data_IF_946858160971
#
_entry.id   IF_946858160971
#
_cell.length_a   1.000
_cell.length_b   1.000
_cell.length_c   1.000
_cell.angle_alpha   90.00
_cell.angle_beta   90.00
_cell.angle_gamma   90.00
#
_symmetry.space_group_name_H-M   'P 1'
#
loop_
_entity.id
_entity.type
_entity.pdbx_description
1 polymer ?
#
# COMPACT_ATOMS: atom_id res chain seq x y z
N UNK A 1 0.29 -12.81 -13.60
CA UNK A 1 -0.27 -13.43 -12.78
C UNK A 1 -0.42 -11.77 -11.96
N UNK A 2 -1.85 -12.29 -10.93
CA UNK A 2 -2.44 -10.70 -10.35
C UNK A 2 -2.18 -11.52 -8.63
N UNK A 3 -1.62 -10.61 -7.74
CA UNK A 3 -1.86 -10.97 -6.04
C UNK A 3 -2.42 -9.55 -5.72
N UNK A 4 -3.19 -10.02 -4.47
CA UNK A 4 -3.64 -9.06 -3.40
C UNK A 4 -3.14 -9.51 -1.89
N UNK A 5 -1.90 -8.07 -1.78
CA UNK A 5 -1.35 -7.93 -0.43
C UNK A 5 -2.19 -6.81 0.28
N UNK A 6 -2.26 -7.60 2.06
CA UNK A 6 -2.55 -6.71 2.65
C UNK A 6 -1.38 -5.60 3.35
N UNK A 7 -1.43 -4.56 3.23
CA UNK A 7 0.13 -3.67 4.14
C UNK A 7 -0.20 -3.59 5.19
N UNK A 8 0.63 -3.92 6.55
CA UNK A 8 0.74 -3.58 7.80
C UNK A 8 2.00 -2.59 7.95
N UNK A 9 2.44 -1.76 8.53
CA UNK A 9 3.06 -0.65 8.98
C UNK A 9 3.15 0.34 8.12
N UNK A 10 3.93 1.48 8.52
CA UNK A 10 3.91 2.90 8.11
C UNK A 10 4.95 2.73 6.82
N UNK A 11 6.20 1.94 6.89
CA UNK A 11 7.02 2.01 6.21
C UNK A 11 7.06 2.96 4.65
N UNK A 12 5.59 2.60 3.91
CA UNK A 12 5.41 3.64 2.60
C UNK A 12 4.07 4.62 2.80
N UNK A 13 4.47 4.65 4.12
CA UNK A 13 3.12 6.32 4.56
C UNK A 13 4.17 7.36 3.39
N UNK A 14 3.46 8.70 2.72
CA UNK A 14 2.19 8.56 2.71
C UNK A 14 1.61 7.99 1.77
N UNK A 15 2.54 7.37 0.93
CA UNK A 15 1.67 6.63 -0.01
C UNK A 15 1.10 5.41 -0.15
N UNK A 16 1.32 4.67 0.68
CA UNK A 16 0.58 3.25 1.26
C UNK A 16 0.32 3.17 2.32
N UNK A 17 -1.16 3.58 3.24
CA UNK A 17 -1.19 3.28 4.14
C UNK A 17 -1.39 2.13 5.00
N UNK A 18 -0.99 2.05 6.27
CA UNK A 18 -1.55 0.38 6.71
C UNK A 18 -2.30 0.24 6.76
N UNK A 19 -3.33 -0.97 6.68
CA UNK A 19 -4.75 -1.65 6.36
C UNK A 19 -4.93 -1.51 4.86
N UNK A 20 -4.28 -0.78 4.12
CA UNK A 20 -4.23 -1.10 2.43
C UNK A 20 -4.60 -2.16 1.94
N UNK A 21 -4.71 -2.22 0.97
CA UNK A 21 -4.99 -3.53 -0.42
C UNK A 21 -4.14 -3.00 -1.54
N UNK A 22 -2.59 -3.87 -1.54
CA UNK A 22 -2.10 -3.77 -2.76
C UNK A 22 -2.26 -4.83 -3.51
N UNK A 23 -2.63 -4.56 -5.42
CA UNK A 23 -2.83 -5.06 -6.03
C UNK A 23 -1.73 -5.12 -7.00
N UNK A 24 -0.87 -6.45 -7.21
CA UNK A 24 0.42 -6.33 -7.80
C UNK A 24 0.46 -7.59 -9.52
N UNK A 25 1.15 -6.92 -10.29
CA UNK A 25 1.12 -7.97 -11.18
C UNK A 25 2.99 -8.37 -11.72
N UNK A 26 2.74 -9.19 -11.89
CA UNK A 26 4.55 -10.48 -12.46
C UNK A 26 5.23 -9.78 -13.21
N UNK A 27 6.13 -8.83 -13.17
CA UNK A 27 7.01 -8.76 -14.53
C UNK A 27 8.13 -9.61 -14.67
N UNK A 28 8.70 -9.81 -15.77
CA UNK A 28 10.02 -10.22 -16.03
C UNK A 28 11.39 -9.09 -15.95
N UNK A 29 10.74 -7.59 -15.40
CA UNK A 29 12.03 -7.00 -15.41
C UNK A 29 10.93 -5.67 -14.78
N UNK A 30 11.66 -5.02 -13.82
CA UNK A 30 11.17 -3.60 -12.70
C UNK A 30 11.62 -2.58 -13.17
N UNK A 31 11.32 -1.38 -13.11
CA UNK A 31 12.18 -0.25 -13.02
C UNK A 31 11.84 0.90 -12.02
N UNK A 32 13.32 1.84 -12.08
CA UNK A 32 13.45 2.66 -10.84
C UNK A 32 11.93 3.80 -11.10
N UNK A 33 11.59 3.35 -9.21
CA UNK A 33 10.15 4.04 -9.07
C UNK A 33 9.16 3.40 -8.64
N UNK A 34 9.63 2.11 -9.47
CA UNK A 34 8.75 1.37 -9.05
C UNK A 34 8.23 0.72 -7.65
N UNK A 35 6.88 0.58 -7.28
CA UNK A 35 6.39 0.01 -5.68
C UNK A 35 6.71 -1.69 -5.79
N UNK A 36 7.03 -2.16 -5.52
CA UNK A 36 6.99 -3.74 -5.40
C UNK A 36 6.87 -4.04 -4.59
N UNK A 37 6.22 -5.61 -4.40
CA UNK A 37 6.04 -6.56 -3.06
C UNK A 37 7.68 -7.79 -3.17
N UNK A 38 7.81 -7.67 -2.33
CA UNK A 38 9.30 -8.53 -1.82
C UNK A 38 8.92 -9.80 -0.93
N UNK A 39 9.44 -10.72 -1.22
CA UNK A 39 9.27 -12.12 -0.65
C UNK A 39 10.29 -11.94 0.34
N UNK A 40 10.67 -12.00 1.61
CA UNK A 40 11.22 -11.94 2.49
C UNK A 40 11.53 -13.28 3.27
N UNK A 41 10.81 -13.55 3.44
CA UNK A 41 10.68 -15.71 3.89
C UNK A 41 8.89 -16.15 3.48
N UNK A 42 8.64 -17.29 3.69
CA UNK A 42 7.20 -17.76 3.41
C UNK A 42 6.38 -17.20 3.84
N UNK A 43 6.33 -16.12 5.12
CA UNK A 43 4.76 -15.34 6.05
C UNK A 43 5.55 -13.95 5.56
N UNK A 44 6.58 -13.37 5.26
CA UNK A 44 6.50 -12.12 5.19
C UNK A 44 6.98 -11.86 3.83
N UNK A 45 6.25 -10.29 3.78
CA UNK A 45 6.07 -10.06 2.86
C UNK A 45 6.19 -7.85 2.61
N UNK A 46 7.48 -7.52 1.81
CA UNK A 46 7.17 -5.77 2.39
C UNK A 46 7.00 -5.22 1.31
N UNK A 47 6.32 -4.53 0.86
CA UNK A 47 5.61 -3.49 -0.03
C UNK A 47 7.52 -2.82 0.44
N UNK A 48 8.01 -1.70 -1.43
CA UNK A 48 9.22 -0.46 -1.08
C UNK A 48 8.75 -0.58 -2.41
N UNK A 49 9.88 0.91 -2.52
CA UNK A 49 9.91 1.02 -4.02
C UNK A 49 11.59 1.37 -4.64
N UNK A 50 11.74 0.74 -5.73
CA UNK A 50 12.99 0.93 -6.40
C UNK A 50 13.73 1.55 -6.26
N UNK A 51 14.76 2.14 -6.28
CA UNK A 51 15.41 3.45 -6.30
C UNK A 51 16.89 3.37 -6.95
N UNK A 52 17.56 2.26 -7.26
CA UNK A 52 18.52 1.98 -8.46
C UNK A 52 18.60 0.77 -8.74
N UNK A 53 19.09 -0.13 -9.85
CA UNK A 53 19.28 -1.05 -10.69
C UNK A 53 20.50 -1.32 -11.06
N UNK A 54 21.30 -2.37 -10.71
CA UNK A 54 22.72 -2.30 -11.17
C UNK A 54 22.56 -3.98 -11.28
N UNK A 55 22.84 -5.10 -12.67
CA UNK A 55 23.06 -6.13 -12.61
C UNK A 55 21.92 -6.89 -12.34
N UNK A 56 21.20 -6.18 -12.84
CA UNK A 56 19.97 -6.98 -12.27
C UNK A 56 19.55 -7.13 -10.96
N UNK A 57 19.96 -6.64 -9.92
CA UNK A 57 19.95 -6.32 -8.80
C UNK A 57 19.27 -4.94 -8.43
N UNK A 58 18.24 -5.19 -7.86
CA UNK A 58 17.18 -3.63 -6.76
C UNK A 58 17.91 -3.39 -5.98
N UNK A 59 17.89 -1.63 -5.78
CA UNK A 59 17.90 -1.20 -4.32
C UNK A 59 16.68 -0.79 -4.29
N UNK A 60 16.31 -0.50 -2.78
CA UNK A 60 14.88 -0.02 -2.38
C UNK A 60 15.13 0.49 -1.34
N UNK A 61 13.70 1.46 -1.06
CA UNK A 61 13.58 2.64 -0.12
C UNK A 61 12.26 2.67 0.04
N UNK A 62 11.91 2.40 1.83
CA UNK A 62 10.34 3.16 1.74
C UNK A 62 10.49 4.53 2.18
N UNK A 63 9.16 4.74 1.34
CA UNK A 63 8.26 6.06 1.27
C UNK A 63 8.36 6.69 2.67
N UNK A 64 8.26 6.48 3.69
CA UNK A 64 8.30 7.17 4.74
C UNK A 64 9.61 7.33 5.40
N UNK A 65 10.37 8.96 5.33
CA UNK A 65 11.62 9.59 5.62
C UNK A 65 11.38 9.18 7.21
N UNK A 66 10.19 8.90 7.91
CA UNK A 66 10.47 8.85 9.41
C UNK A 66 11.16 7.57 10.01
N UNK A 67 10.94 6.67 9.32
CA UNK A 67 11.57 5.42 8.97
C UNK A 67 12.31 4.71 8.53
N UNK A 68 12.99 3.39 8.97
CA UNK A 68 14.26 3.03 8.40
C UNK A 68 13.78 1.51 8.54
N UNK A 69 13.94 0.75 7.71
CA UNK A 69 14.55 -0.86 7.94
C UNK A 69 15.83 -1.23 7.08
N UNK A 70 16.06 -2.20 8.12
CA UNK A 70 17.77 -3.39 7.88
C UNK A 70 16.71 -3.99 6.23
N UNK A 71 15.93 -4.14 5.56
CA UNK A 71 15.63 -4.65 4.59
C UNK A 71 16.22 -3.60 3.34
N UNK A 72 16.52 -2.47 3.85
CA UNK A 72 16.77 -1.49 2.28
C UNK A 72 18.65 -1.75 2.63
N UNK A 73 19.03 -2.26 3.40
CA UNK A 73 20.50 -2.25 3.22
C UNK A 73 20.99 -3.20 2.31
N UNK A 74 20.18 -4.30 1.36
CA UNK A 74 20.00 -5.23 0.78
C UNK A 74 19.53 -5.23 -0.82
N UNK A 75 20.29 -5.45 -1.51
CA UNK A 75 20.33 -6.02 -2.85
C UNK A 75 18.97 -7.16 -3.54
N UNK A 76 18.14 -7.01 -4.18
CA UNK A 76 17.34 -7.90 -4.15
C UNK A 76 17.11 -8.45 -5.66
N UNK A 77 16.99 -9.73 -6.15
CA UNK A 77 16.99 -9.92 -7.85
C UNK A 77 15.60 -10.20 -8.07
N UNK A 78 15.31 -10.21 -9.28
CA UNK A 78 13.88 -10.62 -9.60
C UNK A 78 13.36 -11.63 -8.93
N UNK A 79 14.13 -12.88 -8.81
CA UNK A 79 12.94 -13.81 -7.96
C UNK A 79 12.78 -13.62 -6.50
N UNK A 80 13.31 -12.75 -5.47
CA UNK A 80 12.24 -11.92 -4.51
C UNK A 80 11.48 -11.28 -5.29
N UNK A 81 11.33 -10.79 -5.95
CA UNK A 81 10.06 -9.65 -6.53
C UNK A 81 8.90 -10.55 -6.88
N UNK A 82 7.75 -10.85 -6.36
CA UNK A 82 6.31 -11.43 -6.52
C UNK A 82 5.90 -10.35 -7.81
N UNK A 83 5.94 -9.42 -7.62
CA UNK A 83 5.58 -8.19 -8.46
C UNK A 83 5.44 -7.04 -8.45
N UNK A 84 5.05 -5.64 -9.15
CA UNK A 84 4.85 -4.36 -9.24
C UNK A 84 3.66 -4.14 -8.61
N UNK A 85 3.55 -3.23 -7.80
CA UNK A 85 2.11 -2.91 -7.74
C UNK A 85 1.30 -2.00 -8.59
N UNK A 86 0.22 -2.15 -9.24
CA UNK A 86 -0.59 -1.64 -9.94
C UNK A 86 -1.89 -0.92 -9.63
N UNK A 87 -2.33 -1.34 -8.64
CA UNK A 87 -3.24 -0.61 -7.56
C UNK A 87 -3.38 -0.71 -6.12
N UNK A 88 -3.88 0.49 -5.74
CA UNK A 88 -3.56 0.58 -4.11
C UNK A 88 -5.23 0.88 -3.74
N UNK A 89 -5.84 -0.18 -2.96
CA UNK A 89 -7.07 0.30 -2.34
C UNK A 89 -7.23 0.44 -0.21
N UNK A 90 -7.78 1.61 -0.17
CA UNK A 90 -7.66 2.07 1.28
C UNK A 90 -9.18 1.95 1.98
N UNK A 91 -9.54 0.12 2.01
CA UNK A 91 -11.34 0.56 2.81
C UNK A 91 -11.40 1.09 4.08
N UNK A 92 -10.57 1.62 4.97
CA UNK A 92 -10.15 1.80 6.54
C UNK A 92 -10.95 3.47 6.22
N UNK A 93 -10.53 3.81 5.29
CA UNK A 93 -10.73 5.74 4.25
C UNK A 93 -11.87 5.18 3.68
N UNK A 94 -12.16 4.39 2.72
CA UNK A 94 -13.40 4.92 2.32
C UNK A 94 -14.30 4.84 3.19
N UNK A 95 -14.37 3.56 4.17
CA UNK A 95 -15.43 3.25 5.05
C UNK A 95 -15.29 4.07 5.95
N UNK A 96 -14.40 5.16 6.20
CA UNK A 96 -15.11 6.46 7.30
C UNK A 96 -15.68 7.34 6.66
N UNK A 97 -15.38 7.19 5.56
CA UNK A 97 -16.48 8.29 4.38
C UNK A 97 -17.49 8.24 4.43
N UNK A 98 -17.59 6.55 4.21
CA UNK A 98 -19.18 6.36 3.84
C UNK A 98 -19.85 6.85 5.15
N UNK A 99 -19.43 6.69 6.19
CA UNK A 99 -20.07 6.50 7.45
C UNK A 99 -20.58 7.84 8.04
N UNK A 100 -18.87 8.52 7.65
CA UNK A 100 -19.50 10.56 7.58
C UNK A 100 -20.19 10.72 6.76
N UNK A 101 -20.68 10.37 5.74
CA UNK A 101 -21.55 10.53 5.03
C UNK A 101 -22.90 10.05 5.62
N UNK A 102 -23.34 8.66 5.99
CA UNK A 102 -24.82 8.61 6.38
C UNK A 102 -24.73 9.31 7.89
N UNK A 103 -23.98 9.54 8.54
CA UNK A 103 -24.10 10.15 9.99
C UNK A 103 -24.71 12.09 9.70
N UNK A 104 -24.10 12.59 8.70
CA UNK A 104 -24.39 13.57 8.26
C UNK A 104 -26.30 13.39 7.62
N UNK A 105 -26.12 12.38 6.55
CA UNK A 105 -27.65 12.73 6.27
C UNK A 105 -28.90 12.04 7.30
N UNK A 106 -28.55 11.09 8.38
CA UNK A 106 -29.41 10.85 9.23
C UNK A 106 -29.23 11.88 10.71
N UNK A 107 -28.16 12.77 10.53
CA UNK A 107 -28.60 14.18 11.65
C UNK A 107 -29.23 15.59 10.85
N UNK A 108 -29.58 15.43 9.52
CA UNK A 108 -29.96 16.07 8.48
C UNK A 108 -31.46 15.57 8.56
N UNK A 109 -32.15 14.57 8.93
CA UNK A 109 -33.30 14.27 8.48
C UNK A 109 -34.16 14.36 9.93
N UNK A 110 -33.04 13.91 11.21
CA UNK A 110 -33.51 13.91 12.11
C UNK A 110 -34.12 15.57 12.75
N UNK A 111 -33.00 16.81 12.22
CA UNK A 111 -33.77 18.25 12.62
C UNK A 111 -34.98 18.45 11.51
N UNK A 112 -35.11 17.85 10.36
CA UNK A 112 -35.82 18.31 9.51
C UNK A 112 -37.33 17.23 10.47
N UNK A 113 -37.52 16.38 10.83
CA UNK A 113 -38.06 15.77 11.48
C UNK A 113 -38.90 16.17 12.70
N UNK A 114 -37.81 16.93 13.40
CA UNK A 114 -38.50 17.59 14.81
C UNK A 114 -39.17 18.78 14.39
N UNK A 115 -39.21 19.48 13.36
CA UNK A 115 -39.33 20.89 12.76
C UNK A 115 -41.31 20.33 12.22
N UNK A 116 -41.60 19.15 11.98
CA UNK A 116 -42.65 18.54 11.78
C UNK A 116 -44.01 18.16 12.96
N UNK A 117 -42.88 18.13 14.04
CA UNK A 117 -43.55 17.77 15.13
C UNK A 117 -43.95 19.17 16.09
#
# INVERSE_FOLDING_TARGET
MLNIFKIKGDSMVPTIMSGSYVFTCYLNDYDIGNLIVLRISEKMHIVKRITAKNDGKYQIVGDNKNTSSSFCDYTYSNEAIIGRVIFIFNPVWKFSKFVRSIKNLLRYEKNYGSRNN
#
